data_IF_813691323835
#
_entry.id   IF_813691323835
#
_cell.length_a   1.000
_cell.length_b   1.000
_cell.length_c   1.000
_cell.angle_alpha   90.00
_cell.angle_beta   90.00
_cell.angle_gamma   90.00
#
_symmetry.space_group_name_H-M   'P 1'
#
loop_
_entity.id
_entity.type
_entity.pdbx_description
1 polymer ?
#
# COMPACT_ATOMS: atom_id res chain seq x y z
N UNK A 1 -23.92 18.39 -2.90
CA UNK A 1 -22.95 19.47 -3.69
C UNK A 1 -21.66 18.63 -3.67
N UNK A 2 -21.36 18.19 -4.80
CA UNK A 2 -19.82 17.97 -4.81
C UNK A 2 -19.03 19.25 -4.53
N UNK A 3 -17.46 18.47 -3.95
CA UNK A 3 -16.71 19.43 -3.38
C UNK A 3 -16.04 20.30 -4.74
N UNK A 4 -16.01 21.73 -4.45
CA UNK A 4 -15.42 22.50 -6.18
C UNK A 4 -13.64 21.94 -6.08
N UNK A 5 -12.79 21.53 -5.50
CA UNK A 5 -11.90 21.31 -5.87
C UNK A 5 -11.56 20.06 -6.75
N UNK A 6 -12.52 19.24 -7.45
CA UNK A 6 -12.08 18.45 -8.12
C UNK A 6 -12.73 18.78 -9.65
N UNK A 7 -13.38 19.60 -9.59
CA UNK A 7 -13.30 20.48 -10.82
C UNK A 7 -12.54 21.05 -11.98
N UNK A 8 -11.06 21.17 -11.58
CA UNK A 8 -9.74 21.82 -12.13
C UNK A 8 -8.83 21.35 -12.71
N UNK A 9 -9.20 20.16 -12.66
CA UNK A 9 -7.95 19.10 -13.25
C UNK A 9 -8.39 18.28 -14.60
N UNK A 10 -9.60 18.83 -14.82
CA UNK A 10 -9.50 17.74 -16.12
C UNK A 10 -9.56 18.40 -17.68
N UNK A 11 -7.88 19.72 -17.97
CA UNK A 11 -7.71 20.14 -18.29
C UNK A 11 -6.24 20.06 -18.81
N UNK A 12 -5.96 19.65 -18.80
CA UNK A 12 -3.98 19.66 -19.34
C UNK A 12 -3.69 17.92 -19.43
N UNK A 13 -3.57 17.76 -20.69
CA UNK A 13 -2.78 16.59 -21.30
C UNK A 13 -1.11 16.35 -20.76
N UNK A 14 -1.01 16.41 -19.69
CA UNK A 14 0.17 16.25 -19.16
C UNK A 14 -0.21 14.98 -18.28
N UNK A 15 0.24 13.94 -18.64
CA UNK A 15 0.24 12.50 -17.77
C UNK A 15 0.91 13.00 -16.43
N UNK A 16 0.28 13.60 -15.63
CA UNK A 16 0.87 13.65 -14.04
C UNK A 16 1.73 12.09 -13.75
N UNK A 17 3.03 11.88 -14.39
CA UNK A 17 3.42 10.61 -13.59
C UNK A 17 3.37 10.50 -12.18
N UNK A 18 3.00 9.89 -11.76
CA UNK A 18 2.74 9.80 -10.18
C UNK A 18 4.45 9.62 -10.20
N UNK A 19 4.77 10.69 -8.70
CA UNK A 19 6.21 11.04 -8.48
C UNK A 19 6.92 9.65 -7.93
N UNK A 20 6.20 8.47 -7.35
CA UNK A 20 6.59 7.31 -7.52
C UNK A 20 5.99 6.14 -7.65
N UNK A 21 6.25 5.14 -8.52
CA UNK A 21 6.27 3.98 -9.34
C UNK A 21 5.28 3.25 -8.32
N UNK A 22 5.57 2.94 -7.27
CA UNK A 22 5.35 2.51 -6.10
C UNK A 22 5.27 2.73 -4.68
N UNK A 23 4.02 2.78 -3.75
CA UNK A 23 4.04 3.17 -2.40
C UNK A 23 3.63 2.51 -1.39
N UNK A 24 5.00 1.54 -0.96
CA UNK A 24 4.63 0.74 -0.08
C UNK A 24 4.02 0.67 1.54
N UNK A 25 2.79 0.36 1.52
CA UNK A 25 2.35 0.44 3.06
C UNK A 25 2.80 -0.72 3.69
N UNK A 26 3.66 -0.44 4.74
CA UNK A 26 3.59 -1.63 5.93
C UNK A 26 3.30 -1.18 7.14
N UNK A 27 2.23 -2.46 8.02
CA UNK A 27 1.40 -2.75 9.17
C UNK A 27 1.15 -4.04 9.56
N UNK A 28 0.58 -3.76 10.78
CA UNK A 28 -0.07 -4.44 11.35
C UNK A 28 -1.50 -5.08 11.68
N UNK A 29 -2.03 -3.97 11.42
CA UNK A 29 -4.04 -3.48 11.29
C UNK A 29 -4.44 -4.23 10.03
N UNK A 30 -5.14 -4.91 9.94
CA UNK A 30 -5.61 -4.97 8.46
C UNK A 30 -7.22 -4.14 7.73
N UNK A 31 -7.36 -4.32 9.46
CA UNK A 31 -8.67 -2.93 9.53
C UNK A 31 -8.17 -1.34 9.21
N UNK A 32 -6.84 -1.41 9.53
CA UNK A 32 -6.61 0.14 9.26
C UNK A 32 -5.21 0.04 8.29
N UNK A 33 -4.69 -0.28 8.10
CA UNK A 33 -3.31 -0.14 7.27
C UNK A 33 -3.59 -0.54 6.29
N UNK A 34 -3.92 -1.79 5.56
CA UNK A 34 -4.33 -2.38 4.75
C UNK A 34 -5.66 -2.00 4.11
N UNK A 35 -6.65 -1.85 4.82
CA UNK A 35 -7.67 -1.47 4.02
C UNK A 35 -7.28 0.10 3.81
N UNK A 36 -6.64 0.99 4.18
CA UNK A 36 -6.13 2.13 4.04
C UNK A 36 -5.64 1.95 2.58
N UNK A 37 -4.24 1.46 2.73
CA UNK A 37 -3.81 1.22 1.65
C UNK A 37 -4.77 1.00 0.28
N UNK A 38 -5.39 -0.13 0.54
CA UNK A 38 -6.51 -0.58 -0.73
C UNK A 38 -7.34 0.03 -1.39
N UNK A 39 -8.05 1.10 -0.21
CA UNK A 39 -8.69 1.75 -0.48
C UNK A 39 -7.90 3.36 -1.54
N UNK A 40 -7.10 3.49 -1.08
CA UNK A 40 -6.23 4.84 -1.68
C UNK A 40 -5.64 4.13 -3.21
N UNK A 41 -5.68 3.17 -3.43
CA UNK A 41 -5.52 1.92 -4.42
C UNK A 41 -4.08 2.68 -5.29
N UNK A 42 -4.19 2.56 -6.56
CA UNK A 42 -2.49 2.57 -7.35
C UNK A 42 -2.13 4.31 -6.58
N UNK A 43 -0.56 4.35 -6.75
CA UNK A 43 0.28 3.19 -6.70
C UNK A 43 0.65 2.40 -5.30
N UNK A 44 -0.20 1.99 -4.33
CA UNK A 44 -0.12 1.85 -2.94
C UNK A 44 -0.09 0.01 -3.60
N UNK A 45 0.80 -0.24 -2.17
CA UNK A 45 1.08 -1.90 -2.48
C UNK A 45 1.43 -1.78 -0.58
N UNK A 46 0.46 -3.27 -0.20
CA UNK A 46 0.24 -3.41 0.69
C UNK A 46 0.83 -4.50 1.30
N UNK A 47 1.59 -4.60 2.82
CA UNK A 47 2.56 -5.57 3.30
C UNK A 47 1.87 -5.58 4.51
N UNK A 48 1.75 -6.53 5.18
CA UNK A 48 0.99 -7.19 6.68
C UNK A 48 1.69 -7.68 7.57
N UNK A 49 2.55 -7.26 8.29
CA UNK A 49 3.24 -7.34 9.30
C UNK A 49 2.55 -8.57 10.90
N UNK A 50 3.14 -9.26 11.46
CA UNK A 50 3.06 -10.23 12.24
C UNK A 50 3.50 -9.67 13.84
N UNK A 51 3.75 -8.30 13.49
CA UNK A 51 4.46 -8.57 14.81
C UNK A 51 3.72 -7.59 16.13
N UNK A 52 2.55 -7.48 15.57
CA UNK A 52 1.33 -7.11 16.53
C UNK A 52 0.06 -6.86 16.36
N UNK A 53 -0.80 -6.40 15.67
CA UNK A 53 -2.35 -6.57 15.83
C UNK A 53 -2.65 -7.93 15.20
N UNK A 54 -2.16 -7.87 14.26
CA UNK A 54 -2.50 -9.11 13.01
C UNK A 54 -1.66 -10.09 13.82
N UNK A 55 -2.02 -11.63 14.21
CA UNK A 55 -1.89 -12.54 14.19
C UNK A 55 -2.02 -13.92 13.90
N UNK A 56 -2.93 -13.49 12.27
CA UNK A 56 -2.99 -14.88 11.85
C UNK A 56 -1.76 -15.63 11.13
N UNK A 57 -1.94 -16.33 10.86
CA UNK A 57 -0.88 -17.50 10.02
C UNK A 57 -1.07 -17.38 8.53
N UNK A 58 -2.35 -17.00 8.02
CA UNK A 58 -2.50 -17.05 6.58
C UNK A 58 -2.39 -15.45 6.67
N UNK A 59 -3.02 -14.75 4.84
CA UNK A 59 -3.62 -13.63 4.63
C UNK A 59 -5.03 -13.21 5.55
N UNK A 60 -5.37 -11.76 5.62
CA UNK A 60 -6.55 -11.60 6.44
C UNK A 60 -7.43 -11.81 5.60
N UNK A 61 -8.78 -12.72 5.69
CA UNK A 61 -9.90 -12.88 5.09
C UNK A 61 -11.07 -12.14 4.40
N UNK A 62 -10.76 -11.07 5.49
CA UNK A 62 -11.66 -9.76 4.66
C UNK A 62 -10.74 -8.78 3.91
N UNK A 63 -10.12 -7.75 4.90
CA UNK A 63 -8.71 -7.02 4.26
C UNK A 63 -7.31 -7.56 3.95
N UNK A 64 -7.54 -8.83 2.84
CA UNK A 64 -6.32 -9.00 2.89
C UNK A 64 -4.77 -8.34 2.33
N UNK A 65 -3.67 -8.30 2.35
CA UNK A 65 -2.79 -7.63 2.06
C UNK A 65 -2.04 -8.31 0.58
N UNK A 66 -1.24 -7.03 -0.06
CA UNK A 66 -0.77 -7.82 -1.13
C UNK A 66 0.71 -8.85 -0.83
N UNK A 67 0.96 -8.80 0.40
CA UNK A 67 2.22 -9.30 1.05
C UNK A 67 1.59 -9.21 2.47
N UNK A 68 2.41 -10.82 3.12
CA UNK A 68 2.31 -10.94 4.42
C UNK A 68 3.36 -11.15 4.73
N UNK A 69 4.34 -11.01 6.27
CA UNK A 69 5.47 -11.15 6.13
C UNK A 69 5.57 -11.37 7.78
N UNK A 70 6.50 -12.12 8.94
CA UNK A 70 6.62 -11.69 9.68
C UNK A 70 7.44 -10.88 10.13
N UNK A 71 8.17 -10.34 9.75
CA UNK A 71 8.33 -8.95 10.62
C UNK A 71 9.00 -7.78 9.42
N UNK A 72 9.16 -6.48 9.92
CA UNK A 72 9.71 -5.63 9.17
C UNK A 72 10.37 -5.27 8.65
N UNK A 73 11.53 -6.15 8.88
CA UNK A 73 13.24 -6.52 8.07
C UNK A 73 12.69 -7.43 7.40
N UNK A 74 12.00 -8.11 7.06
CA UNK A 74 11.56 -8.85 5.60
C UNK A 74 10.46 -8.44 4.97
N UNK A 75 9.82 -6.92 5.64
CA UNK A 75 9.30 -6.07 4.83
C UNK A 75 10.47 -5.34 3.78
N UNK A 76 10.82 -5.06 4.45
CA UNK A 76 12.27 -4.12 3.63
C UNK A 76 12.86 -4.81 3.05
N UNK A 77 13.42 -6.16 2.90
CA UNK A 77 14.35 -6.87 2.06
C UNK A 77 13.77 -7.32 0.97
N UNK A 78 12.47 -7.63 1.05
CA UNK A 78 11.43 -7.79 -0.13
C UNK A 78 11.43 -6.40 -1.18
N UNK A 79 11.14 -4.95 -0.61
CA UNK A 79 11.11 -3.51 -1.13
C UNK A 79 12.90 -3.73 -1.28
N UNK A 80 13.76 -3.77 -1.52
CA UNK A 80 15.09 -3.45 -1.40
C UNK A 80 15.06 -4.64 -2.87
N UNK A 81 14.97 -5.79 -2.78
CA UNK A 81 15.00 -6.67 -3.67
C UNK A 81 13.99 -6.66 -4.76
N UNK A 82 12.96 -5.92 -4.88
CA UNK A 82 11.86 -5.60 -6.10
C UNK A 82 12.28 -4.20 -6.29
N UNK A 83 12.96 -3.29 -6.20
CA UNK A 83 13.03 -2.03 -6.17
C UNK A 83 14.54 -1.73 -6.93
N UNK A 84 15.29 -2.52 -5.70
CA UNK A 84 16.96 -2.13 -6.11
C UNK A 84 17.65 -3.47 -7.02
N UNK A 85 17.41 -3.44 -8.96
CA UNK A 85 18.73 -4.34 -9.12
C UNK A 85 19.46 -3.88 -8.82
N UNK A 86 20.84 -5.43 -7.69
CA UNK A 86 21.98 -5.14 -7.99
C UNK A 86 22.54 -5.70 -9.02
#
# INVERSE_FOLDING_TARGET
MPSSHLSLLENSGVSESLPFKTLYMIGDNPAVDIKGARQAGSPWFSILTRTGVFRGDSNHTEYPADLVVDTVEEAVDFIMSNEIIL
#
